data_IF_961307287761
#
_entry.id   IF_961307287761
#
_cell.length_a   1.000
_cell.length_b   1.000
_cell.length_c   1.000
_cell.angle_alpha   90.00
_cell.angle_beta   90.00
_cell.angle_gamma   90.00
#
_symmetry.space_group_name_H-M   'P 1'
#
loop_
_entity.id
_entity.type
_entity.pdbx_description
1 polymer ?
#
# COMPACT_ATOMS: atom_id res chain seq x y z
N UNK A 1 12.48 2.30 15.64
CA UNK A 1 11.22 1.69 15.47
C UNK A 1 11.11 1.02 14.11
N UNK A 2 11.44 -0.28 13.85
CA UNK A 2 11.59 -0.80 12.69
C UNK A 2 10.17 -1.16 12.34
N UNK A 3 9.43 -0.99 11.12
CA UNK A 3 8.29 -0.92 9.88
C UNK A 3 8.69 -2.01 9.19
N UNK A 4 7.67 -3.25 9.02
CA UNK A 4 8.03 -4.17 8.01
C UNK A 4 6.82 -4.53 6.99
N UNK A 5 6.51 -5.15 5.45
CA UNK A 5 5.70 -5.52 4.91
C UNK A 5 6.59 -6.45 3.69
N UNK A 6 5.31 -7.43 3.71
CA UNK A 6 6.51 -8.34 2.48
C UNK A 6 5.32 -8.94 1.27
N UNK A 7 5.83 -8.55 0.63
CA UNK A 7 5.66 -9.14 -1.14
C UNK A 7 5.53 -10.06 -1.15
N UNK A 8 4.76 -11.05 -1.71
CA UNK A 8 4.64 -12.15 -2.91
C UNK A 8 3.95 -12.45 -3.62
N UNK A 9 5.07 -12.84 -4.86
CA UNK A 9 4.52 -13.00 -6.17
C UNK A 9 4.46 -14.16 -6.73
N UNK A 10 3.78 -15.10 -7.26
CA UNK A 10 3.58 -15.98 -8.08
C UNK A 10 3.28 -16.00 -9.64
N UNK A 11 3.86 -16.64 -10.47
CA UNK A 11 3.60 -16.89 -11.75
C UNK A 11 3.84 -15.41 -12.85
N UNK A 12 3.78 -15.30 -14.04
CA UNK A 12 3.89 -14.32 -14.78
C UNK A 12 3.83 -13.08 -14.48
N UNK A 13 4.51 -11.62 -15.26
CA UNK A 13 4.15 -10.15 -15.12
C UNK A 13 2.52 -9.97 -15.08
N UNK A 14 1.92 -10.60 -16.05
CA UNK A 14 0.30 -10.19 -16.47
C UNK A 14 -0.52 -11.57 -15.92
N UNK A 15 -0.24 -12.73 -15.95
CA UNK A 15 -1.47 -13.71 -15.23
C UNK A 15 -1.08 -13.99 -13.80
N UNK A 16 -0.04 -13.54 -12.87
CA UNK A 16 0.27 -13.34 -11.99
C UNK A 16 -0.13 -13.08 -10.69
N UNK A 17 -0.34 -13.52 -9.62
CA UNK A 17 -0.66 -12.86 -8.39
C UNK A 17 -0.03 -12.79 -7.69
N UNK A 18 -0.11 -11.51 -7.04
CA UNK A 18 0.52 -11.58 -5.50
C UNK A 18 -0.06 -10.81 -4.21
N UNK A 19 0.01 -11.54 -3.16
CA UNK A 19 -0.26 -10.64 -2.05
C UNK A 19 1.07 -9.59 -1.20
N UNK A 20 0.08 -8.53 -0.44
CA UNK A 20 0.91 -7.84 0.19
C UNK A 20 0.42 -8.13 2.26
N UNK A 21 1.43 -7.62 2.87
CA UNK A 21 1.04 -7.88 4.25
C UNK A 21 1.47 -7.30 5.07
N UNK A 22 1.51 -6.51 5.80
CA UNK A 22 2.04 -5.70 6.90
C UNK A 22 1.80 -5.79 8.17
N UNK A 23 2.98 -5.43 8.93
CA UNK A 23 3.22 -6.13 10.67
C UNK A 23 1.89 -5.70 11.37
N UNK A 24 1.11 -4.15 10.93
CA UNK A 24 0.36 -3.74 11.72
C UNK A 24 -1.15 -4.91 11.36
N UNK A 25 -0.82 -5.66 10.19
CA UNK A 25 -1.86 -6.27 9.69
C UNK A 25 -3.26 -5.74 9.05
N UNK A 26 -3.17 -4.61 8.73
CA UNK A 26 -3.58 -3.75 7.87
C UNK A 26 -3.84 -3.88 6.69
N UNK A 27 -2.89 -4.64 5.94
CA UNK A 27 -2.99 -5.24 4.65
C UNK A 27 -2.48 -6.77 5.87
N UNK A 28 -3.53 -8.09 4.98
CA UNK A 28 -3.57 -9.62 5.45
C UNK A 28 -3.55 -10.09 3.86
N UNK A 29 -2.40 -10.74 3.74
CA UNK A 29 -2.98 -11.29 2.45
C UNK A 29 -3.37 -10.53 1.02
N UNK A 30 -3.69 -9.09 0.95
CA UNK A 30 -4.38 -8.17 0.78
C UNK A 30 -3.77 -8.56 -0.69
N UNK A 31 -5.01 -9.11 -1.81
CA UNK A 31 -3.97 -9.41 -3.08
C UNK A 31 -3.80 -8.06 -3.54
N UNK A 32 -3.16 -8.23 -4.79
CA UNK A 32 -2.45 -7.31 -5.90
C UNK A 32 -2.61 -8.10 -7.44
N UNK A 33 -2.77 -7.42 -8.19
CA UNK A 33 -2.24 -8.21 -9.84
C UNK A 33 -1.89 -7.03 -11.36
N UNK A 34 -1.62 -7.76 -11.98
CA UNK A 34 -1.11 -7.12 -13.00
C UNK A 34 -2.36 -5.74 -13.40
N UNK A 35 -3.45 -7.00 -13.41
CA UNK A 35 -4.93 -5.70 -13.98
C UNK A 35 -5.75 -4.66 -12.53
N UNK A 36 -4.82 -5.15 -11.08
CA UNK A 36 -5.05 -3.77 -10.26
C UNK A 36 -4.44 -3.16 -10.03
N UNK A 37 -3.60 -2.87 -10.72
CA UNK A 37 -2.38 -1.86 -10.87
C UNK A 37 -2.30 -1.11 -11.76
N UNK A 38 -2.51 -1.70 -13.17
CA UNK A 38 -2.65 -0.96 -14.63
C UNK A 38 -4.12 -1.32 -15.53
N UNK A 39 -4.85 -1.66 -14.80
CA UNK A 39 -6.54 -1.71 -15.47
C UNK A 39 -7.50 -1.45 -14.49
N UNK A 40 -8.84 -2.10 -14.54
CA UNK A 40 -9.57 -1.36 -13.90
C UNK A 40 -9.95 -3.06 -12.43
N UNK A 41 -8.93 -3.90 -12.51
CA UNK A 41 -9.12 -4.99 -11.49
C UNK A 41 -9.11 -4.83 -10.18
N UNK A 42 -10.05 -5.56 -9.41
CA UNK A 42 -10.23 -5.74 -7.97
C UNK A 42 -9.13 -6.16 -7.54
N UNK A 43 -8.32 -5.31 -6.59
CA UNK A 43 -6.96 -5.02 -5.53
C UNK A 43 -6.56 -3.84 -4.96
N UNK A 44 -5.51 -4.12 -4.34
CA UNK A 44 -4.36 -3.09 -3.75
C UNK A 44 -3.40 -2.90 -5.09
N UNK A 45 -2.73 -1.87 -5.31
CA UNK A 45 -1.88 -1.26 -6.18
C UNK A 45 -0.73 -0.77 -5.24
N UNK A 46 0.24 -1.05 -5.39
CA UNK A 46 1.89 -0.16 -4.57
C UNK A 46 1.09 1.63 -4.64
N UNK A 47 0.99 1.73 -5.89
CA UNK A 47 0.35 3.54 -6.33
C UNK A 47 -0.40 3.71 -5.16
N UNK A 48 -1.46 3.39 -4.74
CA UNK A 48 -2.25 3.60 -3.54
C UNK A 48 -2.26 3.76 -2.50
N UNK A 49 -1.09 2.94 -1.80
CA UNK A 49 -0.21 2.45 -0.96
C UNK A 49 0.62 3.88 -0.46
N UNK A 50 1.13 4.21 -1.72
CA UNK A 50 2.34 5.05 -1.92
C UNK A 50 1.28 6.45 -1.39
N UNK A 51 0.55 6.38 -2.01
CA UNK A 51 -0.38 7.71 -2.08
C UNK A 51 -0.90 8.01 -0.76
N UNK A 52 -1.44 6.93 -0.12
CA UNK A 52 -2.25 6.95 1.15
C UNK A 52 -0.91 7.33 2.16
N UNK A 53 0.51 6.82 2.00
CA UNK A 53 1.34 6.77 3.31
C UNK A 53 1.86 7.79 3.32
N UNK A 54 1.77 8.86 1.79
CA UNK A 54 2.17 10.36 1.85
C UNK A 54 1.27 11.27 2.35
N UNK A 55 0.04 11.19 1.81
CA UNK A 55 -1.34 12.03 2.67
C UNK A 55 -1.14 11.51 4.10
N UNK A 56 -1.54 10.74 4.69
CA UNK A 56 -1.21 10.58 5.90
C UNK A 56 0.10 11.39 6.36
N UNK A 57 0.91 11.57 6.10
CA UNK A 57 2.19 11.46 7.13
C UNK A 57 2.01 13.18 6.75
N UNK A 58 1.80 13.75 5.42
CA UNK A 58 1.45 15.19 5.38
C UNK A 58 0.84 15.98 6.41
N UNK A 59 -0.47 15.34 6.08
CA UNK A 59 -1.77 15.89 7.07
C UNK A 59 -1.46 15.53 8.27
N UNK A 60 -0.75 15.09 8.81
CA UNK A 60 -0.47 14.50 10.50
C UNK A 60 0.61 15.94 10.78
N UNK A 61 1.97 16.32 9.93
CA UNK A 61 2.42 16.93 10.47
C UNK A 61 2.09 18.14 10.34
N UNK A 62 1.32 18.33 9.18
CA UNK A 62 0.33 20.09 9.10
C UNK A 62 -0.62 20.37 10.08
N UNK A 63 -1.16 19.09 11.19
CA UNK A 63 -2.21 19.82 12.14
C UNK A 63 -1.28 19.50 13.28
N UNK A 64 0.17 19.41 13.28
CA UNK A 64 0.63 19.61 14.74
C UNK A 64 1.90 20.84 14.14
N UNK A 65 1.56 21.31 13.16
CA UNK A 65 2.16 22.68 12.54
C UNK A 65 1.03 23.95 13.24
N UNK A 66 0.06 23.64 12.71
CA UNK A 66 -1.37 24.22 12.79
C UNK A 66 -1.38 24.65 14.30
N UNK A 67 -0.81 23.71 15.20
CA UNK A 67 -1.55 23.66 16.79
C UNK A 67 -0.74 24.30 17.70
N UNK A 68 0.71 24.73 16.81
CA UNK A 68 1.85 25.18 17.19
C UNK A 68 1.89 26.86 17.09
N UNK A 69 1.05 27.29 16.19
CA UNK A 69 0.76 28.83 15.57
C UNK A 69 0.16 28.87 16.74
#
# INVERSE_FOLDING_TARGET
MKRNATAVWNGTVKEGKGHLTTQSTTLNQTQYSFSSRFEEGVGTNPEELLAAAHAGCFTMKLSAELSQA
#
